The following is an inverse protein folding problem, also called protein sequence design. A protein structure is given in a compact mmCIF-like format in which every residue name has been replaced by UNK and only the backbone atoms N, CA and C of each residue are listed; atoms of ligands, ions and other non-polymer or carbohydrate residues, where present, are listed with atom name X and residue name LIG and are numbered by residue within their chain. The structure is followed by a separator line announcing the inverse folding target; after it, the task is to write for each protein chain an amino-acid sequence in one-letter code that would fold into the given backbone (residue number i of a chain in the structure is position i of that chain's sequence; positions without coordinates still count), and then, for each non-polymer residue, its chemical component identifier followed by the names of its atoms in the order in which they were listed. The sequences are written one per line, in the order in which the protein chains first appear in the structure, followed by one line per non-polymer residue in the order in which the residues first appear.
data_IF_784105347496
#
_entry.id   IF_784105347496
#
_cell.length_a   1.000
_cell.length_b   1.000
_cell.length_c   1.000
_cell.angle_alpha   90.00
_cell.angle_beta   90.00
_cell.angle_gamma   90.00
#
_symmetry.space_group_name_H-M   'P 1'
#
loop_
_entity.id
_entity.type
_entity.pdbx_description
1 polymer ?
#
# COMPACT_ATOMS: atom_id res chain seq x y z
N UNK A 1 16.33 -3.17 -23.38
CA UNK A 1 15.79 -2.59 -22.06
C UNK A 1 15.13 -3.09 -21.58
N UNK A 2 15.50 -3.77 -20.76
CA UNK A 2 14.28 -5.00 -19.69
C UNK A 2 13.18 -4.48 -19.47
N UNK A 3 11.89 -5.24 -19.80
CA UNK A 3 11.19 -4.74 -18.78
C UNK A 3 10.82 -4.89 -17.26
N UNK A 4 10.47 -4.43 -16.05
CA UNK A 4 10.59 -4.34 -14.80
C UNK A 4 8.98 -4.80 -14.53
N UNK A 5 8.92 -5.71 -13.94
CA UNK A 5 7.03 -6.34 -13.35
C UNK A 5 7.26 -5.51 -11.91
N UNK A 6 6.53 -5.01 -11.36
CA UNK A 6 6.35 -4.84 -9.71
C UNK A 6 4.95 -4.98 -9.82
N UNK A 7 4.62 -6.06 -8.65
CA UNK A 7 3.54 -6.59 -8.03
C UNK A 7 3.00 -5.52 -6.79
N UNK A 8 1.88 -5.38 -7.04
CA UNK A 8 1.05 -4.45 -5.98
C UNK A 8 0.71 -5.15 -4.51
N UNK A 9 1.31 -5.14 -3.49
CA UNK A 9 1.25 -5.32 -2.14
C UNK A 9 0.29 -5.13 -1.24
N UNK A 10 -0.58 -6.03 -0.79
CA UNK A 10 -1.14 -5.63 -0.21
C UNK A 10 -1.31 -5.79 1.72
N UNK A 11 -1.13 -4.90 2.24
CA UNK A 11 -0.43 -4.86 3.62
C UNK A 11 -1.12 -5.72 5.32
N UNK A 12 -2.38 -5.99 4.35
CA UNK A 12 -3.57 -6.19 5.52
C UNK A 12 -3.95 -7.82 5.95
N UNK A 13 -2.77 -8.37 5.73
CA UNK A 13 -2.51 -9.81 6.07
C UNK A 13 -2.23 -9.95 7.63
N UNK A 14 -2.60 -9.17 8.30
CA UNK A 14 -2.38 -8.97 9.57
C UNK A 14 -3.42 -7.97 10.86
N UNK A 15 -3.35 -7.89 11.74
CA UNK A 15 -4.34 -7.67 13.18
C UNK A 15 -3.95 -6.13 13.23
N UNK A 16 -4.70 -5.14 12.91
CA UNK A 16 -5.08 -4.06 13.62
C UNK A 16 -5.97 -3.42 13.98
N UNK A 17 -5.64 -2.83 15.67
CA UNK A 17 -6.87 -2.23 16.48
C UNK A 17 -8.34 -1.78 16.19
N UNK A 18 -7.62 -1.26 14.59
CA UNK A 18 -9.25 -0.84 14.01
C UNK A 18 -10.11 -1.84 13.15
N UNK A 19 -9.51 -2.61 12.93
CA UNK A 19 -9.76 -3.77 12.20
C UNK A 19 -10.56 -4.62 13.29
N UNK A 20 -10.11 -4.52 14.24
CA UNK A 20 -10.68 -5.30 15.24
C UNK A 20 -11.71 -4.87 15.84
N UNK A 21 -11.96 -3.22 16.13
CA UNK A 21 -12.87 -2.60 16.51
C UNK A 21 -14.18 -2.67 15.14
N UNK A 22 -13.63 -2.27 14.34
CA UNK A 22 -14.66 -2.84 13.31
C UNK A 22 -15.32 -4.24 12.38
N UNK A 23 -14.40 -5.10 12.47
CA UNK A 23 -15.09 -6.76 12.03
C UNK A 23 -14.92 -7.76 13.00
N UNK A 24 -13.92 -7.27 14.51
CA UNK A 24 -14.18 -8.44 15.20
C UNK A 24 -12.69 -8.78 15.17
N UNK A 25 -12.14 -8.89 16.64
CA UNK A 25 -11.14 -9.57 17.64
C UNK A 25 -10.08 -10.53 16.36
N UNK A 26 -9.10 -10.04 16.10
CA UNK A 26 -8.11 -10.94 15.02
C UNK A 26 -8.53 -10.94 13.78
N UNK A 27 -9.29 -9.73 13.33
CA UNK A 27 -9.57 -9.94 11.64
C UNK A 27 -8.58 -9.41 10.87
N UNK A 28 -7.90 -10.61 10.00
CA UNK A 28 -7.43 -10.15 8.95
C UNK A 28 -8.08 -10.67 7.31
N UNK A 29 -7.57 -9.83 6.60
CA UNK A 29 -8.03 -10.48 5.18
C UNK A 29 -7.94 -12.07 4.88
N UNK A 30 -7.70 -12.66 5.71
CA UNK A 30 -7.49 -14.02 5.53
C UNK A 30 -9.29 -14.76 5.92
N UNK A 31 -10.14 -13.80 6.60
CA UNK A 31 -11.38 -14.02 7.42
C UNK A 31 -11.93 -13.81 6.18
N UNK A 32 -11.88 -12.90 5.64
CA UNK A 32 -12.46 -12.80 4.53
C UNK A 32 -12.29 -13.97 2.91
N UNK A 33 -11.65 -14.32 2.92
CA UNK A 33 -10.62 -15.48 2.03
C UNK A 33 -11.28 -16.69 2.30
N UNK A 34 -11.61 -16.62 4.31
CA UNK A 34 -11.97 -18.62 4.03
C UNK A 34 -13.52 -18.47 4.62
N UNK A 35 -14.13 -17.32 4.59
CA UNK A 35 -15.63 -17.28 4.40
C UNK A 35 -16.35 -17.06 3.02
N UNK A 36 -15.72 -17.13 2.27
CA UNK A 36 -15.86 -17.22 0.45
C UNK A 36 -16.52 -18.41 -0.19
N UNK A 37 -17.50 -18.29 -0.42
CA UNK A 37 -18.19 -19.56 -0.96
C UNK A 37 -18.29 -18.94 -2.68
N UNK A 38 -18.74 -20.68 -3.04
CA UNK A 38 -19.12 -20.68 -4.31
C UNK A 38 -20.26 -20.33 -4.87
N UNK A 39 -20.38 -19.23 -5.61
CA UNK A 39 -21.69 -18.46 -6.07
C UNK A 39 -22.65 -19.08 -6.75
N UNK A 40 -21.70 -20.02 -8.24
CA UNK A 40 -22.72 -20.45 -9.30
C UNK A 40 -21.85 -21.74 -9.60
N UNK A 41 -22.08 -23.22 -9.98
CA UNK A 41 -21.66 -24.28 -10.66
C UNK A 41 -19.83 -23.95 -10.77
N UNK A 42 -19.14 -24.95 -10.69
CA UNK A 42 -18.06 -24.75 -10.92
C UNK A 42 -17.20 -23.15 -9.97
N UNK A 43 -17.62 -22.52 -9.67
CA UNK A 43 -16.55 -21.52 -9.29
C UNK A 43 -15.78 -21.63 -8.11
N UNK A 44 -14.62 -21.98 -7.90
CA UNK A 44 -13.88 -22.33 -7.13
C UNK A 44 -13.46 -21.17 -5.87
N UNK A 45 -14.09 -21.79 -4.91
CA UNK A 45 -14.09 -21.09 -3.65
C UNK A 45 -14.09 -21.84 -2.14
N UNK A 46 -13.46 -21.41 -0.88
CA UNK A 46 -12.11 -20.37 -1.10
C UNK A 46 -10.88 -20.60 -1.85
N UNK A 47 -10.56 -19.52 -1.71
CA UNK A 47 -9.38 -19.36 -2.61
C UNK A 47 -8.25 -19.93 -1.50
N UNK A 48 -7.75 -21.35 -1.08
CA UNK A 48 -6.89 -21.41 0.36
C UNK A 48 -5.26 -21.30 -0.52
N UNK A 49 -4.41 -20.65 0.43
CA UNK A 49 -3.10 -20.28 0.50
C UNK A 49 -2.26 -21.15 0.10
N UNK A 50 -1.59 -21.43 -0.73
CA UNK A 50 -0.78 -22.94 -1.37
C UNK A 50 0.56 -23.17 -0.73
N UNK A 51 1.60 -22.09 -1.10
CA UNK A 51 2.85 -21.80 -1.04
C UNK A 51 3.43 -21.24 0.26
N UNK A 52 2.55 -20.36 0.69
CA UNK A 52 3.06 -19.43 2.28
C UNK A 52 1.64 -19.72 3.36
N UNK A 53 0.93 -20.23 3.06
CA UNK A 53 -0.53 -20.67 4.38
C UNK A 53 -0.73 -19.29 4.11
N UNK A 54 -1.46 -19.86 5.45
CA UNK A 54 -2.17 -18.31 6.29
C UNK A 54 -1.25 -17.68 7.06
N UNK A 55 -0.15 -16.80 6.28
CA UNK A 55 0.53 -16.02 6.36
C UNK A 55 0.45 -14.81 7.87
N UNK A 56 1.02 -14.32 8.26
CA UNK A 56 0.93 -12.97 8.99
C UNK A 56 2.40 -12.02 8.78
N UNK A 57 1.60 -11.17 8.22
CA UNK A 57 2.86 -10.21 7.60
C UNK A 57 3.74 -9.40 8.67
N UNK A 58 3.49 -9.76 10.20
CA UNK A 58 3.98 -9.10 10.63
C UNK A 58 5.75 -9.98 11.23
N UNK A 59 5.51 -10.90 10.43
CA UNK A 59 6.41 -12.29 10.70
C UNK A 59 7.50 -11.48 9.31
N UNK A 60 9.21 -11.60 9.92
CA UNK A 60 10.08 -10.88 8.97
C UNK A 60 9.91 -12.07 8.01
N UNK A 61 10.25 -13.08 8.84
CA UNK A 61 10.49 -13.96 7.59
C UNK A 61 9.26 -14.70 6.56
N UNK A 62 8.40 -13.91 6.81
CA UNK A 62 7.44 -14.15 5.93
C UNK A 62 7.62 -13.37 4.45
N UNK A 63 7.49 -12.47 5.11
CA UNK A 63 8.03 -10.99 3.83
C UNK A 63 9.42 -11.49 3.18
N UNK A 64 10.39 -12.23 3.76
CA UNK A 64 11.66 -12.47 3.16
C UNK A 64 10.90 -13.52 2.13
N UNK A 65 10.37 -14.52 3.11
CA UNK A 65 9.84 -15.74 1.45
C UNK A 65 9.00 -14.89 0.96
N UNK A 66 8.22 -14.21 0.67
CA UNK A 66 7.43 -13.33 -0.06
C UNK A 66 8.24 -12.76 -1.05
N UNK A 67 9.37 -12.14 -1.03
CA UNK A 67 9.98 -11.04 -1.74
C UNK A 67 11.31 -12.27 -2.60
N UNK A 68 11.43 -13.25 -1.71
CA UNK A 68 12.36 -14.36 -2.36
C UNK A 68 11.17 -15.09 -3.79
N UNK A 69 10.16 -15.90 -3.25
CA UNK A 69 9.10 -16.37 -4.46
C UNK A 69 9.20 -15.00 -5.41
N UNK A 70 9.07 -13.86 -5.36
CA UNK A 70 8.76 -12.87 -6.37
C UNK A 70 10.05 -12.50 -7.30
N UNK A 71 10.77 -13.00 -6.56
CA UNK A 71 12.19 -12.91 -7.49
C UNK A 71 12.39 -14.10 -8.53
N UNK A 72 12.05 -15.22 -7.87
CA UNK A 72 12.09 -16.34 -8.33
C UNK A 72 11.21 -16.36 -10.46
N UNK A 73 10.14 -15.74 -9.73
CA UNK A 73 8.91 -15.59 -10.72
C UNK A 73 9.25 -13.79 -11.74
N UNK A 74 9.99 -13.60 -11.34
CA UNK A 74 10.58 -12.39 -12.06
C UNK A 74 10.26 -11.10 -11.87
N UNK A 75 9.44 -10.94 -10.38
CA UNK A 75 9.01 -9.73 -10.03
C UNK A 75 10.30 -8.73 -9.53
N UNK A 76 10.26 -7.84 -10.03
CA UNK A 76 11.66 -6.74 -9.56
C UNK A 76 10.89 -5.89 -8.81
N UNK A 77 9.94 -6.00 -7.78
CA UNK A 77 9.99 -4.83 -6.83
C UNK A 77 8.43 -5.18 -6.42
N UNK A 78 8.24 -4.52 -5.15
CA UNK A 78 6.98 -4.98 -4.63
C UNK A 78 5.98 -2.97 -4.80
N UNK A 79 5.11 -2.69 -5.33
CA UNK A 79 4.30 -1.58 -5.02
C UNK A 79 3.32 -1.67 -3.13
N UNK A 80 3.89 -1.39 -2.25
CA UNK A 80 3.10 -1.20 -1.12
C UNK A 80 1.72 -0.20 -1.12
N UNK A 81 0.32 -0.64 -1.02
CA UNK A 81 -0.30 0.15 -1.05
C UNK A 81 -0.22 0.82 0.38
N UNK A 82 -0.27 2.40 0.31
CA UNK A 82 0.26 3.21 1.41
C UNK A 82 -1.33 3.55 1.88
N UNK A 83 -1.72 3.92 3.43
CA UNK A 83 -2.97 4.53 3.76
C UNK A 83 -2.75 5.40 4.48
N UNK A 84 -3.20 6.53 4.01
CA UNK A 84 -2.70 7.97 5.05
C UNK A 84 -4.16 8.56 4.82
N UNK A 85 -4.93 9.09 5.75
CA UNK A 85 -6.16 10.00 6.04
C UNK A 85 -5.48 11.03 7.42
N UNK A 86 -5.67 12.03 6.76
CA UNK A 86 -5.02 13.21 6.86
C UNK A 86 -4.28 13.10 8.54
N UNK A 87 -2.75 12.37 8.09
CA UNK A 87 -2.23 12.28 9.08
C UNK A 87 -1.76 10.61 9.61
N UNK A 88 -2.98 10.34 9.47
CA UNK A 88 -3.25 8.69 10.65
C UNK A 88 -2.84 7.91 9.48
N UNK A 89 -2.08 7.28 9.51
CA UNK A 89 -1.71 6.01 9.01
C UNK A 89 -2.23 5.00 9.73
N UNK A 90 -2.82 4.26 8.42
CA UNK A 90 -3.25 2.84 8.76
C UNK A 90 -2.12 1.37 8.30
N UNK A 91 -2.35 -0.14 8.83
CA UNK A 91 -1.22 -0.79 8.11
C UNK A 91 -0.42 -0.50 7.77
N UNK A 92 0.45 0.35 8.66
CA UNK A 92 1.51 0.60 8.74
C UNK A 92 3.09 0.22 8.91
N UNK A 93 2.63 -0.43 9.67
CA UNK A 93 3.27 -1.69 10.61
C UNK A 93 4.81 -2.39 9.90
N UNK A 94 3.57 -3.16 8.66
CA UNK A 94 4.41 -3.98 7.93
C UNK A 94 5.70 -3.23 7.12
N UNK A 95 5.13 -1.90 6.06
CA UNK A 95 5.73 -1.17 5.86
C UNK A 95 7.35 -0.63 6.86
N UNK A 96 7.11 0.11 7.57
CA UNK A 96 7.55 0.56 9.05
C UNK A 96 8.71 -0.36 9.43
N UNK A 97 8.76 -1.07 9.46
CA UNK A 97 9.68 -3.07 9.92
C UNK A 97 10.25 -2.79 8.16
N UNK A 98 9.83 -3.13 7.11
CA UNK A 98 10.98 -2.79 5.84
C UNK A 98 11.74 -1.58 5.91
N UNK A 99 11.10 -0.38 6.17
CA UNK A 99 12.29 0.80 6.34
C UNK A 99 13.50 0.28 7.47
N UNK A 100 12.78 0.15 8.64
CA UNK A 100 13.48 -0.01 10.14
C UNK A 100 14.81 -0.92 10.13
N UNK A 101 14.11 -2.46 9.00
CA UNK A 101 15.21 -3.56 9.29
C UNK A 101 15.90 -3.47 7.80
N UNK A 102 15.75 -2.89 6.82
CA UNK A 102 16.27 -2.95 5.60
C UNK A 102 15.99 -4.54 4.93
N UNK A 103 15.06 -5.26 5.35
CA UNK A 103 14.74 -6.56 5.30
C UNK A 103 13.29 -6.55 4.36
N UNK A 104 12.53 -7.08 3.55
CA UNK A 104 13.56 -8.09 2.99
C UNK A 104 13.93 -7.00 1.66
N UNK A 105 15.63 -7.40 1.74
CA UNK A 105 16.24 -6.33 0.75
C UNK A 105 15.81 -6.64 -0.44
N UNK A 106 14.39 -6.09 -1.14
CA UNK A 106 14.06 -5.96 -2.19
C UNK A 106 13.06 -4.41 -2.62
N UNK A 107 13.47 -3.73 -4.19
CA UNK A 107 13.16 -2.80 -4.27
C UNK A 107 11.45 -2.77 -4.35
N UNK A 108 11.26 -1.27 -3.90
CA UNK A 108 9.61 -0.80 -3.64
C UNK A 108 9.46 0.28 -3.99
N UNK A 109 8.24 0.62 -4.15
CA UNK A 109 7.32 2.15 -4.24
C UNK A 109 6.25 2.01 -3.67
N UNK A 110 5.61 2.99 -3.39
CA UNK A 110 4.04 3.42 -2.74
C UNK A 110 2.99 3.81 -3.75
N UNK A 111 2.05 2.87 -3.60
CA UNK A 111 0.70 3.42 -3.77
C UNK A 111 -0.12 4.11 -2.55
N UNK A 112 -0.12 5.53 -2.59
CA UNK A 112 -1.70 5.84 -2.06
C UNK A 112 -2.93 5.38 -2.53
N UNK A 113 -3.94 4.64 -1.77
CA UNK A 113 -5.24 3.83 -1.51
C UNK A 113 -5.73 5.40 -0.90
N UNK A 114 -6.26 6.37 -1.45
CA UNK A 114 -6.80 7.57 -1.20
C UNK A 114 -8.23 7.61 -0.54
N UNK A 115 -8.99 6.17 -0.70
CA UNK A 115 -10.20 5.68 -0.94
C UNK A 115 -11.23 5.93 0.55
N UNK A 116 -11.95 6.60 0.81
CA UNK A 116 -12.72 6.32 2.08
C UNK A 116 -12.57 4.66 2.12
N UNK A 117 -12.53 4.03 3.91
CA UNK A 117 -12.80 2.66 4.06
C UNK A 117 -14.30 2.96 4.78
N UNK A 118 -15.08 2.23 3.93
CA UNK A 118 -16.46 1.69 4.26
C UNK A 118 -16.97 0.47 4.74
N UNK A 119 -18.18 0.25 5.10
CA UNK A 119 -18.54 -1.02 5.39
C UNK A 119 -18.60 -1.75 4.47
N UNK A 120 -18.21 -1.75 3.16
CA UNK A 120 -18.74 -2.33 1.98
C UNK A 120 -18.87 -3.88 1.86
N UNK A 121 -18.56 -4.64 2.62
CA UNK A 121 -18.18 -6.05 3.18
C UNK A 121 -19.45 -6.56 3.43
N UNK A 122 -20.26 -5.53 4.65
CA UNK A 122 -21.31 -6.31 5.09
C UNK A 122 -22.73 -5.53 4.24
N UNK A 123 -22.60 -4.99 2.94
CA UNK A 123 -23.33 -4.18 2.05
C UNK A 123 -23.86 -3.02 2.46
N UNK A 124 -22.92 -2.59 3.39
CA UNK A 124 -22.91 -1.18 4.22
C UNK A 124 -22.36 -0.03 3.61
N UNK A 125 -22.20 0.13 2.06
CA UNK A 125 -21.45 1.03 1.21
C UNK A 125 -21.28 2.61 1.77
N UNK A 126 -23.12 2.95 2.59
CA UNK A 126 -22.84 4.39 2.54
C UNK A 126 -22.17 4.57 4.26
N UNK A 127 -22.10 3.25 4.69
CA UNK A 127 -21.50 4.23 6.75
C UNK A 127 -19.41 3.88 6.52
N UNK A 128 -19.46 5.43 6.16
CA UNK A 128 -17.99 5.32 6.56
C UNK A 128 -17.43 5.42 7.41
N UNK A 129 -16.40 4.71 7.84
CA UNK A 129 -15.76 4.10 9.04
C UNK A 129 -14.21 4.89 9.07
N UNK A 130 -14.08 5.01 8.11
CA UNK A 130 -12.63 6.80 8.15
C UNK A 130 -12.39 6.82 6.60
N UNK A 131 -12.58 8.41 6.41
CA UNK A 131 -12.82 8.88 5.31
C UNK A 131 -11.51 10.17 5.50
N UNK A 132 -11.12 10.27 3.66
CA UNK A 132 -10.46 10.78 3.28
C UNK A 132 -10.92 12.66 3.69
N UNK A 133 -9.47 13.16 4.19
CA UNK A 133 -9.80 14.54 4.27
C UNK A 133 -8.53 15.56 3.36
N UNK A 134 -8.82 16.09 2.56
CA UNK A 134 -7.58 16.83 1.77
C UNK A 134 -7.50 18.69 2.24
N UNK A 135 -6.32 18.62 2.35
CA UNK A 135 -5.87 19.67 2.28
C UNK A 135 -4.24 20.19 2.03
N UNK A 136 -4.24 21.76 1.68
CA UNK A 136 -2.63 21.83 1.35
C UNK A 136 -1.71 21.81 2.68
N UNK A 137 -2.18 21.42 3.82
CA UNK A 137 -1.92 21.44 5.59
C UNK A 137 -1.12 19.42 5.15
N UNK A 138 -2.43 18.88 5.23
CA UNK A 138 -2.11 17.48 4.75
C UNK A 138 -1.39 17.03 3.64
N UNK A 139 -1.33 17.44 2.42
CA UNK A 139 -0.60 17.60 1.37
C UNK A 139 0.96 17.64 1.79
N UNK A 140 1.53 18.96 2.42
CA UNK A 140 2.55 19.10 2.87
C UNK A 140 3.07 17.86 4.00
N UNK A 141 2.20 17.50 5.11
CA UNK A 141 2.65 16.63 6.20
C UNK A 141 2.95 14.99 5.52
N UNK A 142 2.08 14.61 4.44
CA UNK A 142 2.16 13.83 3.63
C UNK A 142 3.23 13.26 2.71
N UNK A 143 3.42 14.25 1.59
CA UNK A 143 4.52 14.31 1.00
C UNK A 143 6.49 14.67 1.85
N UNK A 144 5.92 15.53 3.06
CA UNK A 144 7.02 15.04 3.74
C UNK A 144 7.47 14.02 4.72
N UNK A 145 6.82 13.15 5.07
CA UNK A 145 6.84 11.91 5.41
C UNK A 145 7.11 10.29 4.32
N UNK A 146 6.46 11.11 2.66
CA UNK A 146 7.35 10.05 1.51
C UNK A 146 8.68 9.90 1.43
N UNK A 147 9.08 11.86 1.49
CA UNK A 147 10.50 11.68 1.36
C UNK A 147 11.30 10.59 2.47
N UNK A 148 10.95 10.65 3.07
CA UNK A 148 11.85 9.39 3.86
C UNK A 148 11.98 8.07 3.46
N UNK A 149 10.61 7.52 3.19
CA UNK A 149 10.60 6.49 1.74
C UNK A 149 11.40 6.22 1.19
N UNK A 150 11.51 7.84 0.16
CA UNK A 150 12.05 8.08 -1.16
C UNK A 150 13.76 8.31 -1.09
N UNK A 151 14.12 8.32 0.45
CA UNK A 151 15.40 8.56 0.23
C UNK A 151 16.27 6.75 0.75
N UNK A 152 15.10 5.95 0.58
CA UNK A 152 15.68 4.09 1.05
C UNK A 152 16.33 3.83 -0.61
N UNK A 153 17.58 3.57 -0.22
CA UNK A 153 18.28 3.04 -1.48
C UNK A 153 17.22 2.12 -2.31
N UNK A 154 16.42 1.47 -2.11
CA UNK A 154 15.76 0.04 -2.41
C UNK A 154 14.23 0.69 -3.09
N UNK A 155 13.85 2.16 -2.68
CA UNK A 155 13.00 2.77 -3.06
C UNK A 155 13.31 3.02 -5.01
N UNK A 156 11.79 2.41 -5.60
CA UNK A 156 12.24 2.59 -6.76
C UNK A 156 12.69 3.83 -7.60
N UNK A 157 13.06 4.42 -8.40
CA UNK A 157 13.39 5.71 -9.45
C UNK A 157 13.30 5.34 -10.55
N UNK A 158 12.52 6.44 -11.18
CA UNK A 158 12.57 6.22 -12.94
C UNK A 158 13.37 8.01 -13.45
N UNK A 159 14.71 7.23 -13.76
CA UNK A 159 15.38 8.51 -13.96
C UNK A 159 15.94 9.57 -12.65
N UNK A 160 16.09 8.76 -11.43
CA UNK A 160 16.44 9.57 -10.66
C UNK A 160 15.04 10.08 -10.14
N UNK A 161 13.58 10.13 -10.27
CA UNK A 161 12.55 10.84 -9.83
C UNK A 161 11.87 9.61 -9.10
N UNK A 162 11.39 9.55 -7.54
CA UNK A 162 10.87 8.52 -6.87
C UNK A 162 9.60 8.14 -7.33
N UNK A 163 9.34 7.11 -7.87
CA UNK A 163 8.02 6.24 -8.27
C UNK A 163 6.61 6.12 -6.99
N UNK A 164 5.67 7.30 -7.30
CA UNK A 164 4.61 7.39 -6.27
C UNK A 164 3.58 7.24 -7.18
N UNK A 165 2.45 5.92 -6.97
CA UNK A 165 1.27 5.64 -7.59
C UNK A 165 0.40 6.20 -7.06
N UNK A 166 -0.78 6.94 -7.42
CA UNK A 166 -2.30 7.14 -6.49
C UNK A 166 -3.09 6.76 -7.05
N UNK A 167 -4.05 5.90 -6.18
CA UNK A 167 -5.25 5.09 -6.90
C UNK A 167 -5.97 6.15 -7.01
N UNK A 168 -7.00 6.97 -6.60
CA UNK A 168 -8.30 7.46 -7.33
C UNK A 168 -7.41 8.94 -7.06
N UNK A 169 -6.82 9.50 -8.43
CA UNK A 169 -6.49 11.05 -8.40
C UNK A 169 -8.20 11.60 -8.67
N UNK A 170 -9.09 11.41 -9.03
CA UNK A 170 -10.63 11.91 -9.12
C UNK A 170 -11.16 12.69 -7.75
N UNK A 171 -10.60 11.46 -7.05
CA UNK A 171 -11.14 12.13 -5.17
C UNK A 171 -10.46 13.28 -5.38
N UNK A 172 -9.37 13.58 -5.31
CA UNK A 172 -8.33 14.99 -5.19
C UNK A 172 -9.28 16.10 -5.85
N UNK A 173 -9.29 17.37 -4.65
CA UNK A 173 -10.30 18.10 -5.18
C UNK A 173 -9.57 18.94 -6.06
N UNK A 174 -7.75 19.10 -5.94
CA UNK A 174 -7.21 19.90 -7.26
C UNK A 174 -5.95 18.72 -7.03
N UNK A 175 -5.98 17.96 -8.13
CA UNK A 175 -4.68 17.00 -8.45
C UNK A 175 -3.71 17.99 -8.72
N UNK A 176 -3.55 18.99 -9.81
CA UNK A 176 -2.75 19.91 -10.05
C UNK A 176 -2.19 20.32 -9.06
N UNK A 177 -2.27 21.00 -7.97
CA UNK A 177 -2.25 21.97 -6.70
C UNK A 177 -1.50 20.82 -6.13
N UNK A 178 -1.93 19.86 -5.87
CA UNK A 178 -1.39 18.61 -4.89
C UNK A 178 -0.17 17.89 -5.83
N UNK A 179 -0.50 18.28 -6.97
CA UNK A 179 1.03 17.43 -8.04
C UNK A 179 2.30 18.61 -7.59
N UNK A 180 1.78 19.65 -7.78
CA UNK A 180 2.53 20.63 -7.89
C UNK A 180 3.87 21.33 -6.40
N UNK A 181 2.77 20.82 -5.25
CA UNK A 181 3.46 21.27 -4.09
C UNK A 181 4.06 19.92 -3.77
N UNK A 182 4.13 18.56 -4.05
CA UNK A 182 4.94 17.60 -3.64
C UNK A 182 6.20 17.60 -4.49
N UNK A 183 5.80 17.69 -6.01
CA UNK A 183 7.21 18.03 -6.94
C UNK A 183 7.89 19.34 -6.49
N UNK A 184 7.66 20.15 -5.73
CA UNK A 184 8.25 21.24 -5.46
C UNK A 184 9.38 20.73 -3.85
N UNK A 185 8.73 20.41 -3.19
CA UNK A 185 8.85 19.46 -1.69
C UNK A 185 9.97 18.45 -2.28
N UNK A 186 9.87 17.27 -3.08
CA UNK A 186 11.02 16.68 -3.14
C UNK A 186 12.20 17.16 -4.15
N UNK A 187 11.97 18.24 -4.72
CA UNK A 187 12.99 19.02 -5.44
C UNK A 187 13.91 19.97 -3.96
N UNK A 188 13.25 20.13 -3.43
CA UNK A 188 14.06 20.71 -2.11
C UNK A 188 14.63 19.93 -1.67
N UNK A 189 14.23 18.78 -1.43
CA UNK A 189 15.13 17.37 -0.62
C UNK A 189 15.97 16.67 -1.56
N UNK A 190 16.55 17.34 -2.67
CA UNK A 190 17.62 16.75 -3.72
C UNK A 190 16.85 15.81 -4.75
N UNK A 191 15.79 15.30 -5.17
CA UNK A 191 15.29 14.60 -6.01
C UNK A 191 14.90 15.78 -7.00
N UNK A 192 15.52 15.24 -8.74
CA UNK A 192 15.16 16.19 -9.66
C UNK A 192 13.96 15.88 -9.99
N UNK A 193 12.65 15.55 -9.33
CA UNK A 193 11.21 15.77 -9.41
C UNK A 193 10.54 14.62 -9.23
N UNK A 194 9.62 14.41 -9.22
CA UNK A 194 8.55 13.09 -8.74
C UNK A 194 7.59 12.48 -9.86
N UNK A 195 7.97 11.27 -9.90
CA UNK A 195 7.45 10.67 -10.94
C UNK A 195 6.17 10.03 -10.72
N UNK A 196 4.92 10.49 -10.89
CA UNK A 196 3.60 10.48 -10.29
C UNK A 196 2.81 9.32 -11.36
N UNK A 197 2.25 8.39 -11.38
CA UNK A 197 1.73 7.59 -12.36
C UNK A 197 0.22 7.41 -11.26
N UNK A 198 -0.98 7.53 -12.13
CA UNK A 198 -2.50 7.15 -11.93
C UNK A 198 -2.72 5.56 -12.36
N UNK A 199 -3.33 5.01 -11.09
CA UNK A 199 -3.86 3.83 -11.42
C UNK A 199 -5.12 3.88 -12.22
#
# INVERSE_FOLDING_TARGET
KTTKLIAFYLPQYHPIPENDHWWGKGFTEWTNVAKAKPLFSAHYQPHIPADLGFYDLRLPETREAQAHLAQQYGITGFCYYHYWFNGKRLLHRVFDEVMITGKPDFPFCLCWANENWTRSWDGGDKKILIGQQYSQEDDLKHITWLIRAFKDPRYIKIQGKPLLLIYRTSDLPDPGKTAALWKEEVQKNGFPDLYLCKV
#
